data_IF_718250117117
#
_entry.id   IF_718250117117
#
_cell.length_a   1.000
_cell.length_b   1.000
_cell.length_c   1.000
_cell.angle_alpha   90.00
_cell.angle_beta   90.00
_cell.angle_gamma   90.00
#
_symmetry.space_group_name_H-M   'P 1'
#
loop_
_entity.id
_entity.type
_entity.pdbx_description
1 polymer ?
#
# COMPACT_ATOMS: atom_id res chain seq x y z
N UNK A 1 -16.48 -15.59 -25.98
CA UNK A 1 -15.24 -16.12 -26.29
C UNK A 1 -14.42 -14.99 -26.24
N UNK A 2 -14.06 -15.20 -24.60
CA UNK A 2 -12.83 -13.90 -23.77
C UNK A 2 -11.59 -14.54 -23.68
N UNK A 3 -10.90 -14.50 -24.30
CA UNK A 3 -9.63 -14.88 -24.24
C UNK A 3 -9.14 -13.26 -24.66
N UNK A 4 -9.01 -12.50 -23.20
CA UNK A 4 -7.94 -12.03 -23.36
C UNK A 4 -6.58 -12.02 -24.54
N UNK A 5 -6.26 -11.34 -25.51
CA UNK A 5 -5.10 -11.88 -26.44
C UNK A 5 -3.86 -11.36 -25.25
N UNK A 6 -2.94 -12.43 -24.58
CA UNK A 6 -2.08 -12.47 -24.12
C UNK A 6 -0.84 -12.09 -24.88
N UNK A 7 0.02 -11.09 -24.99
CA UNK A 7 0.95 -10.57 -25.03
C UNK A 7 2.57 -11.37 -24.34
N UNK A 8 3.25 -12.14 -25.35
CA UNK A 8 4.78 -12.46 -25.02
C UNK A 8 5.59 -11.19 -24.95
N UNK A 9 6.27 -11.06 -23.52
CA UNK A 9 7.77 -10.51 -23.32
C UNK A 9 8.69 -11.15 -23.00
N UNK A 10 9.67 -10.11 -23.23
CA UNK A 10 11.25 -11.12 -22.86
C UNK A 10 12.03 -10.13 -22.51
N UNK A 11 11.55 -8.75 -22.64
CA UNK A 11 12.62 -7.86 -21.23
C UNK A 11 12.14 -7.73 -20.16
N UNK A 12 12.55 -7.41 -18.85
CA UNK A 12 11.87 -7.17 -17.78
C UNK A 12 11.19 -5.70 -17.63
N UNK A 13 11.76 -5.03 -17.93
CA UNK A 13 11.50 -3.83 -17.87
C UNK A 13 9.91 -3.73 -18.72
N UNK A 14 9.15 -4.49 -19.85
CA UNK A 14 7.99 -4.38 -20.02
C UNK A 14 7.33 -5.51 -19.27
N UNK A 15 7.55 -6.40 -18.77
CA UNK A 15 7.37 -7.02 -18.16
C UNK A 15 6.80 -6.37 -16.37
N UNK A 16 7.55 -5.72 -16.31
CA UNK A 16 7.47 -4.76 -14.81
C UNK A 16 6.61 -3.63 -15.05
N UNK A 17 6.61 -2.73 -16.51
CA UNK A 17 5.46 -1.75 -16.59
C UNK A 17 4.06 -2.43 -16.98
N UNK A 18 4.29 -3.67 -17.30
CA UNK A 18 2.84 -4.24 -17.54
C UNK A 18 1.95 -4.75 -15.92
N UNK A 19 3.30 -5.32 -15.13
CA UNK A 19 2.88 -5.66 -14.03
C UNK A 19 2.81 -4.86 -12.99
N UNK A 20 3.02 -3.40 -13.11
CA UNK A 20 2.57 -2.08 -12.51
C UNK A 20 1.33 -1.58 -13.15
N UNK A 21 0.85 -1.79 -14.18
CA UNK A 21 -0.33 -2.01 -14.83
C UNK A 21 -1.49 -2.46 -14.57
N UNK A 22 -1.36 -3.61 -13.44
CA UNK A 22 -2.24 -5.05 -13.71
C UNK A 22 -2.41 -5.73 -13.95
N UNK A 23 -1.60 -6.25 -15.01
CA UNK A 23 -1.61 -7.12 -15.97
C UNK A 23 -0.95 -8.43 -15.45
N UNK A 24 -1.47 -9.39 -15.83
CA UNK A 24 -1.36 -10.81 -15.14
C UNK A 24 -0.27 -11.69 -15.71
N UNK A 25 0.72 -11.75 -14.96
CA UNK A 25 1.99 -12.32 -15.90
C UNK A 25 2.21 -14.03 -15.39
N UNK A 26 2.24 -14.78 -17.09
CA UNK A 26 2.35 -16.23 -16.40
C UNK A 26 3.75 -16.34 -16.90
N UNK A 27 4.50 -16.60 -16.28
CA UNK A 27 5.56 -17.34 -16.34
C UNK A 27 5.74 -19.21 -16.50
N UNK A 28 6.44 -19.49 -17.57
CA UNK A 28 6.72 -21.01 -17.29
C UNK A 28 8.30 -21.29 -17.47
N UNK A 29 8.45 -22.68 -16.68
CA UNK A 29 10.22 -22.75 -17.01
C UNK A 29 10.49 -23.36 -18.29
N UNK A 30 9.89 -23.51 -19.62
CA UNK A 30 10.32 -24.11 -20.60
C UNK A 30 10.22 -22.86 -21.29
N UNK A 31 9.67 -22.02 -21.07
CA UNK A 31 9.59 -20.47 -22.35
C UNK A 31 11.07 -19.90 -22.27
N UNK A 32 11.69 -20.30 -21.32
CA UNK A 32 13.43 -19.60 -22.14
C UNK A 32 13.64 -18.06 -21.88
N UNK A 33 12.63 -17.96 -20.93
CA UNK A 33 12.73 -16.59 -20.36
C UNK A 33 11.89 -15.28 -20.72
N UNK A 34 10.96 -15.95 -21.68
CA UNK A 34 9.82 -15.55 -22.13
C UNK A 34 8.57 -15.43 -20.89
N UNK A 35 8.02 -14.66 -20.81
CA UNK A 35 6.85 -14.20 -20.43
C UNK A 35 5.14 -14.03 -21.49
N UNK A 36 4.17 -14.57 -20.26
CA UNK A 36 2.86 -14.08 -21.35
C UNK A 36 2.44 -13.11 -19.87
N UNK A 37 1.95 -12.11 -20.37
CA UNK A 37 1.39 -10.36 -20.47
C UNK A 37 -0.20 -10.72 -20.62
N UNK A 38 -1.09 -10.76 -19.73
CA UNK A 38 -2.69 -10.94 -19.78
C UNK A 38 -2.96 -9.97 -19.06
N UNK A 39 -3.82 -8.76 -19.81
CA UNK A 39 -4.49 -7.38 -19.50
C UNK A 39 -5.52 -8.50 -18.47
N UNK A 40 -5.89 -7.87 -17.27
CA UNK A 40 -7.16 -8.35 -16.59
C UNK A 40 -7.77 -7.31 -17.08
N UNK A 41 -9.17 -8.01 -17.37
CA UNK A 41 -10.50 -7.20 -17.36
C UNK A 41 -10.69 -6.03 -16.53
N UNK A 42 -11.30 -5.08 -16.40
CA UNK A 42 -11.54 -4.10 -15.42
C UNK A 42 -12.16 -4.97 -14.31
N UNK A 43 -11.06 -4.38 -12.86
CA UNK A 43 -12.05 -5.11 -11.45
C UNK A 43 -12.83 -3.77 -11.37
N UNK A 44 -13.94 -4.64 -11.27
CA UNK A 44 -14.99 -3.12 -10.73
C UNK A 44 -14.90 -2.76 -9.55
N UNK A 45 -14.14 -1.86 -9.03
CA UNK A 45 -13.84 -1.38 -7.37
C UNK A 45 -15.04 -1.38 -7.21
N UNK A 46 -15.01 -1.81 -6.35
CA UNK A 46 -16.32 -0.50 -5.19
C UNK A 46 -16.66 0.69 -5.29
N UNK A 47 -17.43 1.25 -5.07
CA UNK A 47 -17.63 2.76 -5.16
C UNK A 47 -16.65 3.22 -4.17
N UNK A 48 -15.70 4.05 -4.07
CA UNK A 48 -15.18 4.89 -3.30
C UNK A 48 -15.93 5.67 -2.19
N UNK A 49 -15.74 6.05 -1.35
CA UNK A 49 -17.00 7.15 -0.18
C UNK A 49 -15.90 8.28 -0.41
N UNK A 50 -16.88 9.28 -0.39
CA UNK A 50 -16.27 10.60 0.29
C UNK A 50 -15.72 11.19 1.35
N UNK A 51 -14.80 11.82 1.82
CA UNK A 51 -13.98 11.75 2.86
C UNK A 51 -14.71 12.45 4.27
N UNK A 52 -14.97 12.15 5.30
CA UNK A 52 -15.64 12.29 6.46
C UNK A 52 -15.39 13.11 7.03
N UNK A 53 -13.94 13.39 7.24
CA UNK A 53 -13.04 14.49 8.36
C UNK A 53 -12.33 14.97 7.04
N UNK A 54 -11.97 14.72 6.25
CA UNK A 54 -11.18 16.10 5.33
C UNK A 54 -12.55 16.53 4.32
N UNK A 55 -12.73 17.90 4.59
CA UNK A 55 -13.65 18.78 3.60
C UNK A 55 -12.80 19.16 1.99
N UNK A 56 -12.30 18.39 1.21
CA UNK A 56 -11.81 18.74 0.02
C UNK A 56 -12.68 19.29 -0.91
N UNK A 57 -12.72 20.87 -1.07
CA UNK A 57 -12.94 21.67 -2.06
C UNK A 57 -13.01 21.41 -3.46
N UNK A 58 -11.69 20.98 -3.62
CA UNK A 58 -11.32 21.06 -5.36
C UNK A 58 -10.04 19.97 -5.01
N UNK A 59 -10.41 18.61 -5.89
CA UNK A 59 -9.75 17.42 -5.75
C UNK A 59 -9.85 16.04 -5.67
N UNK A 60 -9.15 14.55 -5.80
CA UNK A 60 -10.17 13.43 -5.64
C UNK A 60 -10.90 13.45 -4.43
N UNK A 61 -12.04 12.91 -4.90
CA UNK A 61 -13.45 12.49 -3.70
C UNK A 61 -12.92 11.05 -3.13
N UNK A 62 -12.08 10.70 -3.62
CA UNK A 62 -12.01 9.03 -2.97
C UNK A 62 -11.03 9.14 -1.16
N UNK A 63 -11.72 8.11 -0.56
CA UNK A 63 -11.08 8.06 0.52
C UNK A 63 -10.86 6.60 0.88
N UNK A 64 -9.57 6.36 1.88
CA UNK A 64 -9.75 5.24 2.35
C UNK A 64 -10.65 4.89 2.82
N UNK A 65 -11.13 3.29 2.81
CA UNK A 65 -11.95 2.53 3.02
C UNK A 65 -11.50 1.84 4.78
N UNK A 66 -12.34 1.23 5.35
CA UNK A 66 -12.15 0.39 6.32
C UNK A 66 -11.29 -0.97 5.91
N UNK A 67 -11.01 -1.16 4.78
CA UNK A 67 -10.47 -2.74 3.88
C UNK A 67 -8.76 -2.10 3.82
N UNK A 68 -7.90 -2.81 4.33
CA UNK A 68 -7.10 -2.34 4.10
C UNK A 68 -6.17 -2.82 2.91
N UNK A 69 -6.59 -4.10 2.16
CA UNK A 69 -6.04 -4.48 1.00
C UNK A 69 -7.15 -3.61 0.12
N UNK A 70 -7.64 -3.18 -0.12
CA UNK A 70 -8.60 -1.86 -1.06
C UNK A 70 -7.46 -1.00 -1.06
N UNK A 71 -7.33 -0.11 0.29
CA UNK A 71 -6.54 0.49 0.31
C UNK A 71 -5.04 0.55 0.04
N UNK A 72 -4.41 -0.60 0.03
CA UNK A 72 -3.24 -0.98 -0.61
C UNK A 72 -3.30 -0.74 -2.38
N UNK A 73 -4.41 -1.34 -2.77
CA UNK A 73 -4.73 -1.26 -4.33
C UNK A 73 -4.88 0.14 -4.93
N UNK A 74 -5.48 0.80 -3.98
CA UNK A 74 -5.95 2.59 -4.34
C UNK A 74 -4.00 3.32 -4.69
N UNK A 75 -3.22 2.98 -3.49
CA UNK A 75 -1.79 3.13 -3.83
C UNK A 75 -1.42 3.03 -4.85
N UNK A 76 -1.17 1.27 -5.05
CA UNK A 76 -1.00 0.69 -6.30
C UNK A 76 -1.39 1.40 -7.33
N UNK A 77 -2.45 1.69 -8.03
CA UNK A 77 -3.44 2.55 -8.64
C UNK A 77 -2.47 4.01 -9.12
N UNK A 78 -2.75 4.60 -8.20
CA UNK A 78 -1.70 6.12 -7.99
C UNK A 78 0.00 6.46 -7.94
N UNK A 79 0.49 5.33 -7.48
CA UNK A 79 1.90 5.07 -7.32
C UNK A 79 2.24 4.26 -8.27
N UNK A 80 3.16 4.35 -9.68
CA UNK A 80 2.98 3.55 -10.36
C UNK A 80 4.76 3.27 -10.87
N UNK A 81 5.05 2.79 -9.49
CA UNK A 81 6.45 2.90 -8.85
C UNK A 81 7.05 1.22 -8.83
N UNK A 82 7.94 0.62 -9.37
CA UNK A 82 8.47 -0.89 -8.79
C UNK A 82 9.14 -0.96 -7.36
N UNK A 83 9.35 0.39 -7.06
CA UNK A 83 10.04 0.59 -5.85
C UNK A 83 8.86 0.82 -4.12
N UNK A 84 7.97 1.04 -5.15
CA UNK A 84 6.76 1.29 -3.45
C UNK A 84 6.45 -0.40 -2.87
N UNK A 85 7.01 -0.18 -1.74
CA UNK A 85 7.15 -1.60 -0.84
C UNK A 85 5.80 -1.32 0.14
N UNK A 86 5.31 -2.68 -0.02
CA UNK A 86 4.18 -2.84 1.22
C UNK A 86 4.81 -3.75 1.99
N UNK A 87 4.85 -3.65 3.60
CA UNK A 87 5.45 -4.77 4.53
C UNK A 87 4.26 -4.76 5.56
N UNK A 88 3.81 -5.90 5.55
CA UNK A 88 2.46 -6.50 6.85
C UNK A 88 3.01 -6.85 7.88
N UNK A 89 2.41 -6.47 8.74
CA UNK A 89 2.79 -6.65 10.53
C UNK A 89 1.42 -6.89 10.92
N UNK A 90 1.11 -7.50 11.84
CA UNK A 90 0.15 -8.21 12.52
C UNK A 90 0.50 -7.58 14.05
N UNK A 91 -0.28 -6.98 14.72
CA UNK A 91 -0.71 -5.93 15.79
C UNK A 91 -1.23 -6.03 16.98
N UNK A 92 -0.94 -6.52 18.48
CA UNK A 92 -1.93 -7.00 19.34
C UNK A 92 -1.68 -8.32 19.22
N UNK A 93 -2.19 -8.84 20.71
CA UNK A 93 -2.33 -10.24 21.02
C UNK A 93 -3.33 -10.82 21.01
N UNK A 94 -4.84 -10.42 20.92
CA UNK A 94 -6.00 -10.53 20.91
C UNK A 94 -6.49 -10.07 19.29
N UNK A 95 -6.72 -9.06 19.11
CA UNK A 95 -6.85 -8.47 18.17
C UNK A 95 -6.19 -8.67 17.06
N UNK A 96 -4.89 -8.70 16.70
CA UNK A 96 -4.12 -9.44 15.61
C UNK A 96 -4.96 -8.36 14.36
N UNK A 97 -4.69 -7.36 14.55
CA UNK A 97 -5.17 -6.65 13.75
C UNK A 97 -3.87 -6.04 12.90
N UNK A 98 -4.39 -6.37 11.41
CA UNK A 98 -3.26 -6.50 10.32
C UNK A 98 -2.86 -4.77 9.70
N UNK A 99 -1.50 -4.07 10.15
CA UNK A 99 -0.93 -3.26 9.68
C UNK A 99 0.04 -3.19 8.63
N UNK A 100 -0.42 -2.05 7.87
CA UNK A 100 0.83 -2.21 6.67
C UNK A 100 1.84 -0.96 6.55
N UNK A 101 2.48 -1.06 6.32
CA UNK A 101 4.24 0.07 6.25
C UNK A 101 4.07 -0.12 4.46
N UNK A 102 3.92 1.65 4.00
CA UNK A 102 4.21 1.26 2.97
C UNK A 102 4.78 2.47 2.47
N UNK A 103 6.28 2.39 1.70
CA UNK A 103 7.33 3.42 1.46
C UNK A 103 7.73 2.80 0.25
N UNK A 104 8.47 4.24 -0.24
CA UNK A 104 9.70 4.11 -1.57
C UNK A 104 10.28 3.20 -1.18
N UNK A 105 11.17 2.32 -1.73
CA UNK A 105 12.47 2.00 -1.01
C UNK A 105 13.73 2.84 -1.61
N UNK A 106 13.78 3.37 -1.88
CA UNK A 106 14.65 4.18 -3.29
C UNK A 106 14.69 5.95 -2.34
N UNK A 107 13.65 6.29 -1.83
CA UNK A 107 13.02 7.40 -1.42
C UNK A 107 13.34 7.44 -0.12
N UNK A 108 12.46 6.15 1.16
CA UNK A 108 12.44 6.51 2.47
C UNK A 108 14.10 6.20 2.57
N UNK A 109 14.60 6.61 4.18
CA UNK A 109 15.41 6.61 5.02
C UNK A 109 15.36 4.87 5.32
N UNK A 110 16.24 4.09 5.20
CA UNK A 110 16.06 3.15 5.60
C UNK A 110 16.59 2.92 7.36
N UNK A 111 17.09 4.01 7.95
CA UNK A 111 17.00 3.27 9.04
C UNK A 111 15.67 3.94 10.03
N UNK A 112 14.88 4.85 9.47
CA UNK A 112 13.59 5.13 9.87
C UNK A 112 12.25 4.19 9.69
N UNK A 113 12.87 3.40 8.55
CA UNK A 113 11.94 2.14 8.26
C UNK A 113 12.13 0.96 8.80
N UNK A 114 13.90 0.88 9.57
CA UNK A 114 14.04 -0.52 10.62
C UNK A 114 13.32 -0.12 11.72
N UNK A 115 13.41 1.22 12.07
CA UNK A 115 12.96 1.55 13.51
C UNK A 115 11.39 1.57 13.88
N UNK A 116 10.49 1.72 12.41
CA UNK A 116 9.46 1.84 12.18
C UNK A 116 8.77 0.34 12.28
N UNK A 117 9.23 -0.30 11.56
CA UNK A 117 9.41 -1.77 11.51
C UNK A 117 9.66 -2.78 12.74
N UNK A 118 10.59 -2.50 13.80
CA UNK A 118 10.83 -2.41 14.62
C UNK A 118 10.23 -2.13 15.63
N UNK A 119 9.69 -1.03 16.04
CA UNK A 119 8.43 -1.01 16.91
C UNK A 119 6.96 -1.37 17.11
N UNK A 120 6.52 -1.66 15.58
CA UNK A 120 5.70 -2.33 14.91
C UNK A 120 5.91 -4.07 15.42
N UNK A 121 6.75 -4.73 15.26
CA UNK A 121 6.70 -5.94 15.56
C UNK A 121 6.96 -6.31 17.59
N UNK A 122 7.19 -5.03 18.00
CA UNK A 122 7.56 -5.43 19.54
C UNK A 122 6.11 -5.01 20.37
N UNK A 123 4.63 -4.15 19.20
CA UNK A 123 3.48 -4.25 19.85
C UNK A 123 2.70 -5.45 20.23
N UNK A 124 3.19 -5.59 22.13
CA UNK A 124 2.60 -6.62 22.44
C UNK A 124 1.44 -6.17 23.30
N UNK A 125 0.16 -5.82 22.60
CA UNK A 125 -0.74 -5.28 23.85
C UNK A 125 -1.99 -6.40 23.86
N UNK A 126 -3.09 -6.42 24.35
CA UNK A 126 -4.34 -6.97 24.07
C UNK A 126 -5.01 -6.62 22.84
N UNK A 127 -5.00 -5.40 22.61
CA UNK A 127 -6.02 -4.73 21.80
C UNK A 127 -5.32 -3.33 21.26
N UNK A 128 -5.35 -3.20 20.25
CA UNK A 128 -5.34 -2.06 19.72
C UNK A 128 -6.96 -1.26 19.73
N UNK A 129 -7.25 -0.58 19.88
CA UNK A 129 -8.31 0.25 20.29
C UNK A 129 -8.55 1.69 19.20
N UNK A 130 -7.63 2.16 18.93
CA UNK A 130 -7.97 3.14 18.01
C UNK A 130 -6.23 3.71 17.10
N UNK A 131 -5.98 4.44 15.84
CA UNK A 131 -4.74 4.97 15.58
C UNK A 131 -4.09 5.63 16.29
N UNK A 132 -4.88 6.22 17.51
CA UNK A 132 -4.22 6.62 18.40
C UNK A 132 -2.89 6.14 19.05
N UNK A 133 -3.58 4.70 19.91
CA UNK A 133 -2.66 3.50 20.31
C UNK A 133 -1.36 3.23 19.81
N UNK A 134 -1.80 3.03 18.54
CA UNK A 134 -0.81 2.45 17.37
C UNK A 134 0.23 3.87 17.64
N UNK A 135 -0.04 5.15 16.89
CA UNK A 135 0.82 5.90 16.52
C UNK A 135 1.82 6.17 18.23
N UNK A 136 1.40 5.95 19.24
CA UNK A 136 1.74 6.09 20.56
C UNK A 136 3.20 4.99 20.68
N UNK A 137 2.48 3.98 20.10
CA UNK A 137 3.79 2.52 20.36
C UNK A 137 4.97 2.79 19.49
N UNK A 138 4.81 3.35 17.98
CA UNK A 138 5.42 3.65 17.11
C UNK A 138 5.98 4.83 17.46
N UNK A 139 5.48 5.49 17.81
CA UNK A 139 6.92 6.80 18.14
C UNK A 139 7.28 6.84 19.59
N UNK A 140 6.82 6.34 20.39
CA UNK A 140 7.57 6.34 21.95
C UNK A 140 7.73 7.88 22.14
N UNK A 141 6.81 8.00 23.24
CA UNK A 141 6.51 9.11 24.14
C UNK A 141 7.47 10.16 23.94
N UNK A 142 7.96 10.68 22.72
CA UNK A 142 8.86 11.73 22.94
C UNK A 142 8.09 13.07 22.95
N UNK A 143 8.77 13.48 24.24
CA UNK A 143 8.07 15.14 25.08
C UNK A 143 8.40 16.25 23.35
N UNK A 144 8.09 16.24 22.41
CA UNK A 144 7.46 16.93 21.42
C UNK A 144 6.47 17.58 21.56
N UNK A 145 6.57 19.32 21.39
CA UNK A 145 5.46 19.87 21.33
C UNK A 145 4.87 20.00 20.04
N UNK A 146 5.70 19.60 18.80
CA UNK A 146 4.73 19.42 17.52
C UNK A 146 4.48 17.65 17.37
N UNK A 147 3.27 18.42 16.63
CA UNK A 147 3.08 16.56 16.13
C UNK A 147 4.07 16.05 14.67
N UNK A 148 4.62 14.37 15.60
CA UNK A 148 5.17 13.98 14.86
C UNK A 148 4.95 12.48 13.73
N UNK A 149 3.55 12.93 13.43
CA UNK A 149 2.47 12.70 12.50
C UNK A 149 1.37 12.84 11.93
N UNK A 150 0.84 12.35 10.74
CA UNK A 150 -0.31 13.15 10.30
C UNK A 150 -1.64 11.95 10.24
N UNK A 151 -2.29 12.28 10.46
CA UNK A 151 -4.00 11.21 10.08
C UNK A 151 -4.58 11.81 8.83
N UNK A 152 -4.79 10.84 7.81
CA UNK A 152 -5.74 11.73 6.77
C UNK A 152 -6.42 10.47 5.90
N UNK A 153 -7.36 10.97 5.22
CA UNK A 153 -8.33 10.30 4.89
C UNK A 153 -8.15 10.14 3.10
N UNK A 154 -7.09 11.23 2.93
CA UNK A 154 -7.44 11.42 1.32
C UNK A 154 -6.06 10.73 0.64
N UNK A 155 -6.14 9.27 -0.18
CA UNK A 155 -4.91 8.65 -0.29
C UNK A 155 -3.60 9.93 -1.14
N UNK A 156 -3.79 10.79 -1.98
CA UNK A 156 -3.63 11.76 -2.94
C UNK A 156 -2.08 12.19 -2.09
N UNK A 157 -3.04 12.40 -1.05
CA UNK A 157 -1.62 13.59 0.52
C UNK A 157 -0.97 12.83 0.63
N UNK A 158 -0.86 11.27 0.95
CA UNK A 158 -0.24 10.01 1.56
C UNK A 158 1.04 10.14 0.32
N UNK A 159 0.49 9.96 -1.44
CA UNK A 159 1.50 9.91 -2.61
C UNK A 159 2.37 10.48 -2.30
N UNK A 160 1.90 12.13 -1.94
CA UNK A 160 2.63 13.46 -2.28
C UNK A 160 3.99 13.20 -1.32
N UNK A 161 3.83 12.74 -0.20
CA UNK A 161 4.86 12.81 1.50
C UNK A 161 5.52 11.58 1.04
#
# INVERSE_FOLDING_TARGET
MLFARGEALNKLEDVLSDLMKGNVIIAHRSWKGQVVSIPLAEIKTRTVEKPTIEKVFLGAKESFVEDLDSNVGLFRRWIKDVNLTVTYFTAGERSKSKVALVYLRDVANPDWVKEISTNLKKIHIDRIVGHKDLMELIICRNQTVFPLYELTEVPVRVSTS
#
